data_IF_614150528752
#
_entry.id   IF_614150528752
#
_cell.length_a   1.000
_cell.length_b   1.000
_cell.length_c   1.000
_cell.angle_alpha   90.00
_cell.angle_beta   90.00
_cell.angle_gamma   90.00
#
_symmetry.space_group_name_H-M   'P 1'
#
loop_
_entity.id
_entity.type
_entity.pdbx_description
1 polymer ?
#
# COMPACT_ATOMS: atom_id res chain seq x y z
N UNK A 1 25.32 4.27 -21.24
CA UNK A 1 24.69 3.51 -20.61
C UNK A 1 24.09 4.18 -19.05
N UNK A 2 22.92 4.39 -18.92
CA UNK A 2 22.84 5.04 -17.54
C UNK A 2 22.51 4.19 -16.48
N UNK A 3 22.67 4.65 -15.26
CA UNK A 3 22.66 3.78 -14.21
C UNK A 3 21.67 3.49 -13.71
N UNK A 4 20.50 2.82 -13.21
CA UNK A 4 19.41 2.82 -12.24
C UNK A 4 19.44 1.82 -11.07
N UNK A 5 19.16 2.29 -10.16
CA UNK A 5 19.07 1.56 -9.11
C UNK A 5 17.39 0.85 -8.42
N UNK A 6 17.69 -0.43 -8.04
CA UNK A 6 16.32 -1.44 -8.15
C UNK A 6 16.51 -1.36 -6.02
N UNK A 7 15.81 -0.43 -5.62
CA UNK A 7 16.06 -0.91 -4.02
C UNK A 7 15.05 -1.07 -3.11
N UNK A 8 15.75 -1.92 -2.59
CA UNK A 8 14.88 -3.43 -1.92
C UNK A 8 15.13 -3.45 -0.48
N UNK A 9 14.06 -4.26 0.31
CA UNK A 9 14.73 -4.64 1.84
C UNK A 9 15.08 -6.28 1.39
N UNK A 10 16.15 -6.54 2.11
CA UNK A 10 16.96 -8.17 1.47
C UNK A 10 15.73 -8.93 1.49
N UNK A 11 14.70 -9.39 2.11
CA UNK A 11 13.58 -10.47 2.29
C UNK A 11 12.88 -10.62 0.75
N UNK A 12 11.97 -8.99 0.65
CA UNK A 12 11.87 -8.35 -0.38
C UNK A 12 12.42 -8.71 -1.83
N UNK A 13 13.78 -8.30 -2.12
CA UNK A 13 14.38 -8.88 -3.05
C UNK A 13 14.64 -10.25 -3.60
N UNK A 14 13.99 -11.00 -2.38
CA UNK A 14 14.51 -12.80 -2.83
C UNK A 14 12.99 -13.56 -3.06
N UNK A 15 11.70 -12.24 -2.64
CA UNK A 15 10.56 -12.70 -3.65
C UNK A 15 10.49 -12.06 -4.62
N UNK A 16 11.19 -10.96 -5.22
CA UNK A 16 10.87 -10.45 -6.41
C UNK A 16 11.98 -10.49 -7.70
N UNK A 17 12.79 -11.64 -7.00
CA UNK A 17 14.07 -12.04 -7.93
C UNK A 17 13.97 -11.81 -9.51
N UNK A 18 12.45 -12.61 -10.19
CA UNK A 18 11.92 -12.50 -11.36
C UNK A 18 11.41 -11.14 -11.97
N UNK A 19 11.00 -10.31 -11.04
CA UNK A 19 10.80 -9.20 -11.04
C UNK A 19 12.09 -8.15 -11.01
N UNK A 20 13.19 -8.05 -10.50
CA UNK A 20 14.30 -7.03 -10.85
C UNK A 20 15.14 -8.13 -12.12
N UNK A 21 14.83 -9.10 -12.38
CA UNK A 21 15.43 -9.86 -13.29
C UNK A 21 14.83 -9.51 -14.88
N UNK A 22 13.59 -9.27 -14.78
CA UNK A 22 12.46 -8.08 -15.98
C UNK A 22 12.98 -6.83 -16.19
N UNK A 23 13.39 -6.21 -14.99
CA UNK A 23 14.24 -4.82 -15.14
C UNK A 23 15.07 -4.69 -15.66
N UNK A 24 16.34 -5.64 -15.28
CA UNK A 24 17.57 -5.89 -15.79
C UNK A 24 17.27 -6.18 -17.41
N UNK A 25 16.68 -6.84 -18.08
CA UNK A 25 16.46 -7.16 -19.37
C UNK A 25 15.88 -6.10 -20.34
N UNK A 26 14.84 -5.89 -19.58
CA UNK A 26 13.96 -4.66 -20.63
C UNK A 26 15.17 -3.34 -20.52
N UNK A 27 15.64 -3.04 -19.00
CA UNK A 27 16.85 -1.70 -19.02
C UNK A 27 17.78 -1.79 -20.16
N UNK A 28 18.63 -3.14 -20.67
CA UNK A 28 19.31 -3.07 -21.23
C UNK A 28 19.03 -2.81 -22.82
N UNK A 29 17.64 -3.26 -23.57
CA UNK A 29 17.12 -2.56 -24.28
C UNK A 29 16.70 -0.90 -24.35
N UNK A 30 16.60 -0.42 -23.35
CA UNK A 30 16.51 0.65 -22.90
C UNK A 30 17.95 1.53 -22.86
N UNK A 31 19.05 1.15 -22.90
CA UNK A 31 20.60 1.04 -22.84
C UNK A 31 20.67 2.25 -21.29
N UNK A 32 19.61 1.13 -20.10
CA UNK A 32 19.10 1.28 -19.03
C UNK A 32 20.35 0.05 -17.98
N UNK A 33 20.86 0.55 -17.40
CA UNK A 33 21.75 -0.67 -15.78
C UNK A 33 20.67 -0.55 -14.79
N UNK A 34 20.18 -1.59 -14.66
CA UNK A 34 19.36 -1.83 -13.14
C UNK A 34 20.20 -2.55 -12.82
N UNK A 35 20.71 -2.21 -11.79
CA UNK A 35 21.47 -2.49 -10.44
C UNK A 35 20.06 -2.71 -9.10
N UNK A 36 20.25 -4.09 -8.58
CA UNK A 36 19.53 -4.32 -7.27
C UNK A 36 20.84 -3.80 -6.18
N UNK A 37 20.14 -3.01 -5.12
CA UNK A 37 20.62 -2.60 -4.20
C UNK A 37 19.64 -2.20 -2.84
N UNK A 38 20.44 -3.23 -1.60
CA UNK A 38 19.97 -3.36 -0.44
C UNK A 38 19.86 -1.87 -0.03
N UNK A 39 18.14 -1.94 1.00
CA UNK A 39 18.13 -0.52 1.92
C UNK A 39 19.33 -0.35 2.78
N UNK A 40 20.28 -1.43 3.07
CA UNK A 40 20.98 -0.69 4.33
C UNK A 40 22.43 -0.43 3.39
N UNK A 41 22.30 -0.52 2.25
CA UNK A 41 23.75 -0.08 1.40
C UNK A 41 23.32 0.93 0.39
N UNK A 42 22.94 1.31 0.21
CA UNK A 42 21.95 2.68 -0.94
C UNK A 42 22.84 3.74 -0.76
N UNK A 43 23.22 4.20 0.56
CA UNK A 43 24.11 5.28 0.83
C UNK A 43 25.64 5.32 -0.11
N UNK A 44 25.90 3.97 0.66
CA UNK A 44 27.28 3.31 0.17
C UNK A 44 27.42 3.31 -1.56
N UNK A 45 26.31 2.59 -1.76
CA UNK A 45 26.41 2.22 -3.21
C UNK A 45 26.30 3.28 -4.07
N UNK A 46 26.06 5.21 -3.85
CA UNK A 46 26.36 5.56 -4.21
C UNK A 46 27.01 6.68 -3.61
N UNK A 47 28.38 6.73 -3.32
CA UNK A 47 29.42 7.24 -2.70
C UNK A 47 29.94 7.31 -3.63
N UNK A 48 30.84 6.74 -4.71
CA UNK A 48 31.77 7.68 -5.86
C UNK A 48 30.51 7.64 -6.81
N UNK A 49 29.80 7.37 -7.54
CA UNK A 49 28.50 8.06 -8.64
C UNK A 49 27.28 8.23 -7.87
N UNK A 50 26.66 8.87 -8.05
CA UNK A 50 25.06 8.87 -7.89
C UNK A 50 24.38 8.05 -9.23
N UNK A 51 23.33 7.35 -9.15
CA UNK A 51 22.79 6.76 -10.57
C UNK A 51 21.57 7.68 -11.17
N UNK A 52 21.41 7.58 -12.48
CA UNK A 52 20.69 8.58 -13.04
C UNK A 52 18.98 8.42 -13.31
N UNK A 53 18.82 7.34 -11.98
CA UNK A 53 17.25 6.83 -11.47
C UNK A 53 17.75 6.15 -10.62
N UNK A 54 16.55 5.96 -9.72
CA UNK A 54 16.17 5.06 -8.63
C UNK A 54 14.50 4.67 -8.45
N UNK A 55 14.23 3.37 -8.47
CA UNK A 55 13.48 2.68 -8.26
C UNK A 55 13.10 2.12 -6.79
N UNK A 56 12.55 3.55 -5.73
CA UNK A 56 12.51 2.74 -4.56
C UNK A 56 11.55 2.29 -4.03
N UNK A 57 11.44 0.81 -4.35
CA UNK A 57 10.83 -0.56 -3.69
C UNK A 57 10.69 -0.97 -2.18
N UNK A 58 11.43 0.29 -1.52
CA UNK A 58 10.90 -0.30 -0.24
C UNK A 58 9.58 0.51 0.36
N UNK A 59 9.32 0.75 1.32
CA UNK A 59 7.90 1.42 1.98
C UNK A 59 8.65 2.95 3.28
N UNK A 60 9.84 2.91 2.63
CA UNK A 60 10.71 3.75 3.56
C UNK A 60 11.08 5.13 2.90
N UNK A 61 10.33 5.79 3.18
CA UNK A 61 10.18 7.68 2.60
C UNK A 61 11.37 7.91 2.26
N UNK A 62 12.71 8.31 3.64
CA UNK A 62 13.61 8.99 3.51
C UNK A 62 14.97 8.35 2.53
N UNK A 63 14.58 6.95 1.97
CA UNK A 63 15.28 6.20 0.86
C UNK A 63 14.81 7.22 -0.72
N UNK A 64 13.66 7.88 -0.42
CA UNK A 64 13.50 8.73 -1.64
C UNK A 64 14.11 9.91 -1.66
N UNK A 65 13.79 10.91 -0.26
CA UNK A 65 14.46 11.61 0.22
C UNK A 65 15.93 12.18 0.13
N UNK A 66 16.19 10.94 0.28
CA UNK A 66 18.13 11.35 0.34
C UNK A 66 18.53 11.30 -1.19
N UNK A 67 17.31 10.14 -2.10
CA UNK A 67 18.13 10.86 -3.56
C UNK A 67 17.48 12.32 -4.34
N UNK A 68 16.54 12.07 -3.73
CA UNK A 68 15.81 13.74 -4.43
C UNK A 68 16.56 14.63 -3.86
N UNK A 69 16.84 14.99 -2.75
CA UNK A 69 17.68 15.98 -2.06
C UNK A 69 19.06 16.25 -3.22
N UNK A 70 19.33 14.97 -3.45
CA UNK A 70 20.84 14.99 -3.98
C UNK A 70 20.49 15.26 -5.77
N UNK A 71 19.01 15.88 -5.93
CA UNK A 71 18.76 15.35 -7.80
C UNK A 71 18.53 14.77 -8.70
N UNK A 72 18.99 13.50 -7.83
CA UNK A 72 18.59 11.89 -8.69
C UNK A 72 16.93 11.97 -8.66
N UNK A 73 16.48 11.35 -9.63
CA UNK A 73 15.00 11.27 -9.80
C UNK A 73 14.35 9.57 -9.24
N UNK A 74 13.59 9.74 -8.47
CA UNK A 74 13.25 8.71 -7.91
C UNK A 74 11.67 7.92 -8.22
N UNK A 75 11.32 7.03 -8.23
CA UNK A 75 10.58 6.70 -8.56
C UNK A 75 9.75 5.45 -7.40
N UNK A 76 9.41 5.49 -6.28
CA UNK A 76 7.89 6.70 -5.87
C UNK A 76 8.85 7.74 -5.33
N UNK A 77 8.03 8.78 -5.14
CA UNK A 77 8.96 10.17 -4.51
C UNK A 77 8.48 10.30 -3.02
N UNK A 78 9.09 10.76 -2.32
CA UNK A 78 8.96 10.65 -0.40
C UNK A 78 7.80 10.64 -0.10
N UNK A 79 7.30 11.73 -0.89
CA UNK A 79 5.64 12.04 -0.63
C UNK A 79 4.67 11.27 -0.53
N UNK A 80 4.99 10.63 -2.08
CA UNK A 80 3.92 9.47 -2.41
C UNK A 80 3.95 8.36 -1.48
N UNK A 81 5.55 7.63 -1.21
CA UNK A 81 5.65 6.71 -0.11
C UNK A 81 4.87 6.90 0.81
N UNK A 82 5.22 7.97 1.52
CA UNK A 82 5.15 8.45 2.94
C UNK A 82 3.30 7.66 3.18
N UNK A 83 2.04 8.57 2.04
CA UNK A 83 1.16 8.71 2.00
C UNK A 83 0.71 7.41 1.55
N UNK A 84 1.05 6.68 0.45
CA UNK A 84 0.66 5.25 0.18
C UNK A 84 0.46 4.33 1.21
N UNK A 85 1.53 4.57 2.16
CA UNK A 85 1.79 3.67 3.61
C UNK A 85 1.48 3.79 4.87
N UNK A 86 0.61 5.31 4.78
CA UNK A 86 -0.16 5.56 5.72
C UNK A 86 -1.88 5.39 5.68
N UNK A 87 -2.36 4.78 5.85
CA UNK A 87 -3.90 4.76 5.65
C UNK A 87 -5.22 5.66 6.37
N UNK A 88 -4.47 6.29 7.39
CA UNK A 88 -5.25 7.21 7.73
C UNK A 88 -5.08 8.15 6.79
N UNK A 89 -4.15 8.90 6.85
CA UNK A 89 -3.55 10.02 5.82
C UNK A 89 -3.80 9.92 4.44
N UNK A 90 -3.92 8.58 3.74
CA UNK A 90 -4.44 8.79 2.67
C UNK A 90 -5.90 8.81 2.19
N UNK A 91 -6.59 8.02 3.42
CA UNK A 91 -7.98 8.62 3.23
C UNK A 91 -8.18 10.10 3.89
N UNK A 92 -7.75 10.58 4.53
CA UNK A 92 -7.50 12.24 4.69
C UNK A 92 -7.37 12.84 3.04
N UNK A 93 -6.07 12.56 2.92
CA UNK A 93 -6.02 12.94 1.74
C UNK A 93 -7.62 13.09 0.20
N UNK A 94 -8.24 11.83 0.33
CA UNK A 94 -8.93 11.86 -0.19
C UNK A 94 -10.30 12.72 -0.33
N UNK A 95 -10.21 12.50 0.82
CA UNK A 95 -11.07 13.25 1.36
C UNK A 95 -11.23 14.45 1.06
N UNK A 96 -9.88 15.28 1.26
CA UNK A 96 -9.72 16.72 0.65
C UNK A 96 -9.82 16.73 -1.08
N UNK A 97 -9.38 15.99 -1.51
CA UNK A 97 -9.57 15.52 -3.23
C UNK A 97 -9.80 15.45 -4.42
N UNK A 98 -10.98 14.35 -3.36
CA UNK A 98 -11.91 14.04 -4.58
C UNK A 98 -13.10 14.55 -4.40
N UNK A 99 -13.71 14.95 -5.75
CA UNK A 99 -15.06 15.76 -6.11
C UNK A 99 -16.22 15.54 -5.47
N UNK A 100 -17.22 16.70 -4.79
CA UNK A 100 -17.85 16.47 -4.23
C UNK A 100 -19.10 15.26 -4.68
N UNK A 101 -19.22 15.33 -5.83
CA UNK A 101 -19.87 14.08 -6.35
C UNK A 101 -19.86 12.67 -5.87
N UNK A 102 -18.46 12.70 -5.60
CA UNK A 102 -17.80 11.15 -5.25
C UNK A 102 -17.92 11.06 -3.68
N UNK A 103 -17.71 12.36 -3.08
CA UNK A 103 -17.36 12.53 -1.51
C UNK A 103 -19.00 12.21 -0.87
N UNK A 104 -19.78 12.67 -1.66
CA UNK A 104 -21.40 12.30 -1.11
C UNK A 104 -21.55 10.78 -0.90
N UNK A 105 -21.06 9.79 -1.94
CA UNK A 105 -21.29 8.52 -2.12
C UNK A 105 -20.36 7.65 -1.10
N UNK A 106 -20.78 7.18 -0.40
CA UNK A 106 -19.68 5.90 0.49
C UNK A 106 -18.58 5.01 -0.44
N UNK A 107 -17.49 6.31 -0.50
CA UNK A 107 -15.84 6.01 -1.18
C UNK A 107 -15.22 5.24 -0.28
N UNK A 108 -14.85 4.94 1.00
CA UNK A 108 -14.34 4.46 1.42
C UNK A 108 -15.19 4.00 2.58
N UNK A 109 -14.69 2.95 4.06
CA UNK A 109 -15.61 2.55 4.46
C UNK A 109 -15.53 3.63 6.23
N UNK A 110 -16.46 3.81 7.29
CA UNK A 110 -16.42 4.67 8.24
C UNK A 110 -15.06 4.05 9.44
N UNK A 111 -14.33 5.71 9.07
CA UNK A 111 -13.17 5.08 9.52
C UNK A 111 -12.88 6.41 10.80
N UNK A 112 -12.34 5.82 11.80
CA UNK A 112 -12.11 6.19 12.74
C UNK A 112 -10.40 5.77 13.18
N UNK A 113 -9.81 7.22 13.59
CA UNK A 113 -7.86 6.85 13.82
C UNK A 113 -8.31 7.29 15.34
N UNK A 114 -7.50 5.89 15.85
CA UNK A 114 -6.84 6.24 17.36
C UNK A 114 -5.11 5.66 17.27
N UNK A 115 -4.95 6.68 17.89
CA UNK A 115 -3.18 7.01 18.16
C UNK A 115 -2.47 6.05 18.62
N UNK A 116 -2.92 5.29 19.26
CA UNK A 116 -2.58 3.88 20.29
C UNK A 116 -3.72 3.15 20.85
N UNK A 117 -3.61 2.11 20.00
CA UNK A 117 -4.36 1.09 20.43
C UNK A 117 -4.52 -0.04 21.87
N UNK A 118 -3.72 0.85 22.38
CA UNK A 118 -3.11 0.37 23.47
C UNK A 118 -4.83 0.99 24.56
N UNK A 119 -5.20 2.20 24.27
CA UNK A 119 -6.34 2.65 24.54
C UNK A 119 -7.81 1.65 24.46
N UNK A 120 -7.72 1.28 23.62
CA UNK A 120 -9.06 0.11 23.19
C UNK A 120 -8.63 -1.57 24.19
N UNK A 121 -7.66 -1.64 25.06
CA UNK A 121 -7.11 -2.91 24.91
C UNK A 121 -8.60 -3.72 26.71
N UNK A 122 -9.26 -2.66 27.14
CA UNK A 122 -10.49 -2.58 27.95
C UNK A 122 -11.81 -3.29 26.90
N UNK A 123 -12.37 -4.70 28.06
CA UNK A 123 -13.65 -5.08 27.39
C UNK A 123 -14.75 -3.98 27.23
N UNK A 124 -15.03 -3.02 27.49
CA UNK A 124 -15.63 -2.05 27.76
C UNK A 124 -15.16 -1.31 26.23
N UNK A 125 -14.15 -1.02 25.84
CA UNK A 125 -13.90 -0.21 24.87
C UNK A 125 -14.09 -1.43 23.77
N UNK A 126 -13.96 -2.25 23.70
CA UNK A 126 -13.66 -2.94 22.31
C UNK A 126 -15.49 -3.22 22.01
N UNK A 127 -16.03 -3.46 23.34
CA UNK A 127 -17.41 -3.14 23.19
C UNK A 127 -18.19 -2.10 22.56
N UNK A 128 -17.70 -0.92 23.05
CA UNK A 128 -18.54 0.35 22.92
C UNK A 128 -18.12 0.38 21.09
N UNK A 129 -16.58 0.05 21.05
CA UNK A 129 -16.27 0.49 19.53
C UNK A 129 -17.13 -0.63 18.29
N UNK A 130 -17.77 -1.89 18.87
CA UNK A 130 -18.65 -2.42 18.04
C UNK A 130 -20.12 -2.45 17.93
N UNK A 131 -20.20 -1.09 19.11
CA UNK A 131 -21.86 -0.71 18.96
C UNK A 131 -21.62 0.38 18.29
N UNK A 132 -20.80 1.16 18.42
CA UNK A 132 -20.12 2.01 17.27
C UNK A 132 -20.40 2.27 15.63
N UNK A 133 -20.34 0.44 15.15
CA UNK A 133 -20.23 -0.17 14.28
C UNK A 133 -18.68 -0.62 13.69
N UNK A 134 -17.93 -0.33 14.35
CA UNK A 134 -16.29 -0.63 14.07
C UNK A 134 -15.72 -2.27 14.28
N UNK A 135 -15.83 -2.97 13.27
CA UNK A 135 -15.65 -4.41 13.28
C UNK A 135 -14.50 -4.81 12.61
N UNK A 136 -13.94 -3.80 12.51
CA UNK A 136 -12.25 -4.02 11.65
C UNK A 136 -11.55 -3.11 12.13
N UNK A 137 -10.26 -3.48 13.29
CA UNK A 137 -9.00 -2.73 13.44
C UNK A 137 -8.12 -3.33 12.54
N UNK A 138 -7.30 -2.36 11.70
CA UNK A 138 -5.57 -2.14 11.32
C UNK A 138 -4.45 -1.25 12.15
N UNK A 139 -3.12 -1.58 11.76
CA UNK A 139 -2.44 -0.55 11.43
C UNK A 139 -2.34 -0.07 10.51
N UNK A 140 -2.22 1.26 10.86
CA UNK A 140 -1.99 2.30 10.00
C UNK A 140 -1.07 2.06 8.76
N UNK A 141 -0.01 1.79 8.97
CA UNK A 141 1.39 0.96 8.54
C UNK A 141 1.20 -0.22 7.84
N UNK A 142 0.40 -1.23 8.00
CA UNK A 142 0.62 -2.63 7.98
C UNK A 142 -0.04 -3.03 6.65
N UNK A 143 0.22 -4.12 5.89
CA UNK A 143 0.38 -4.52 4.62
C UNK A 143 0.42 -5.90 4.84
N UNK A 144 -0.40 -6.70 3.07
CA UNK A 144 -0.14 -8.06 3.19
C UNK A 144 -1.58 -8.44 3.96
N UNK A 145 -2.22 -7.92 4.84
CA UNK A 145 -3.34 -8.10 5.98
C UNK A 145 -3.29 -8.81 6.51
N UNK A 146 -1.99 -9.00 7.30
CA UNK A 146 -0.93 -9.42 8.36
C UNK A 146 -1.44 -8.52 9.70
N UNK A 147 -2.05 -7.35 9.67
CA UNK A 147 -1.79 -6.60 10.57
C UNK A 147 -3.69 -5.73 10.21
N UNK A 148 -4.55 -6.97 9.88
CA UNK A 148 -5.98 -6.60 9.59
C UNK A 148 -6.36 -7.68 10.80
N UNK A 149 -7.05 -7.13 11.60
CA UNK A 149 -8.17 -7.90 12.56
C UNK A 149 -9.70 -7.29 12.69
N UNK A 150 -10.75 -8.72 12.76
CA UNK A 150 -11.73 -8.26 13.56
C UNK A 150 -12.01 -7.71 15.00
N UNK A 151 -12.85 -7.07 15.44
CA UNK A 151 -12.30 -6.42 16.49
C UNK A 151 -12.90 -7.14 17.97
N UNK A 152 -13.67 -8.03 17.58
CA UNK A 152 -14.13 -9.07 18.31
C UNK A 152 -12.92 -10.27 18.82
N UNK A 153 -11.92 -10.26 17.91
CA UNK A 153 -10.73 -11.97 17.79
C UNK A 153 -9.81 -10.24 18.90
N UNK A 154 -10.02 -9.96 20.14
CA UNK A 154 -9.46 -8.85 20.84
C UNK A 154 -7.89 -9.71 21.62
N UNK A 155 -8.14 -10.64 21.58
CA UNK A 155 -6.74 -11.85 21.91
C UNK A 155 -5.40 -11.25 21.00
N UNK A 156 -5.96 -11.13 19.52
CA UNK A 156 -4.80 -11.73 18.79
C UNK A 156 -4.60 -10.19 18.38
N UNK A 157 -5.27 -9.23 18.14
CA UNK A 157 -5.08 -7.80 17.92
C UNK A 157 -4.33 -6.94 19.38
N UNK A 158 -4.47 -7.30 20.42
CA UNK A 158 -4.26 -6.70 21.52
C UNK A 158 -2.34 -7.01 21.42
N UNK A 159 -2.27 -8.13 20.88
CA UNK A 159 -0.85 -8.91 21.37
C UNK A 159 0.21 -7.70 20.06
N UNK A 160 -0.70 -7.77 19.00
CA UNK A 160 0.28 -7.48 17.84
C UNK A 160 0.34 -5.87 17.32
N UNK A 161 -0.91 -4.84 17.98
CA UNK A 161 -1.17 -3.94 17.70
C UNK A 161 -1.12 -2.82 19.09
N UNK A 162 -0.87 -3.32 20.27
CA UNK A 162 -0.59 -2.35 21.34
C UNK A 162 0.21 -1.11 21.57
N UNK A 163 0.20 -0.38 21.79
CA UNK A 163 0.84 0.96 21.47
C UNK A 163 1.22 1.36 20.22
N UNK A 164 0.66 1.10 19.09
CA UNK A 164 0.82 1.63 17.71
C UNK A 164 -0.92 2.09 17.24
N UNK A 165 -0.37 3.00 15.95
CA UNK A 165 -1.34 3.82 15.63
C UNK A 165 -2.12 2.88 14.54
N UNK A 166 -3.70 2.89 14.65
CA UNK A 166 -4.72 2.23 14.11
C UNK A 166 -5.61 2.96 13.45
N UNK A 167 -6.36 2.20 12.54
CA UNK A 167 -7.76 2.89 12.39
C UNK A 167 -8.82 1.90 12.57
N UNK A 168 -10.08 1.76 13.21
CA UNK A 168 -11.19 1.19 13.21
C UNK A 168 -11.95 0.96 11.88
N UNK A 169 -12.76 0.69 11.18
CA UNK A 169 -13.54 0.39 10.52
C UNK A 169 -14.43 -0.37 10.37
N UNK A 170 -15.48 -0.02 9.66
CA UNK A 170 -16.35 -0.67 9.53
C UNK A 170 -16.27 -1.87 8.95
N UNK A 171 -16.72 -3.16 8.68
CA UNK A 171 -16.85 -4.35 7.64
C UNK A 171 -17.54 -4.45 6.89
N UNK A 172 -16.99 -4.39 5.50
CA UNK A 172 -17.62 -4.33 4.17
C UNK A 172 -18.03 -5.76 3.80
N UNK A 173 -18.82 -6.20 3.14
CA UNK A 173 -19.53 -7.25 2.99
C UNK A 173 -18.92 -7.71 1.53
N UNK A 174 -17.93 -8.31 1.14
CA UNK A 174 -17.16 -8.25 -0.22
C UNK A 174 -17.07 -9.72 -0.23
N UNK A 175 -17.69 -10.62 0.09
CA UNK A 175 -17.65 -12.38 -0.08
C UNK A 175 -16.30 -12.56 -0.62
N UNK A 176 -15.48 -11.65 0.25
CA UNK A 176 -14.25 -12.65 0.43
C UNK A 176 -12.81 -11.44 -0.92
N UNK A 177 -13.91 -10.82 -1.42
CA UNK A 177 -13.56 -10.28 -2.70
C UNK A 177 -13.28 -9.35 -2.99
N UNK A 178 -12.31 -8.29 -3.97
CA UNK A 178 -11.83 -7.69 -4.52
C UNK A 178 -11.33 -7.42 -5.52
N UNK A 179 -11.27 -5.57 -6.09
CA UNK A 179 -11.02 -5.39 -7.70
C UNK A 179 -9.38 -4.73 -7.55
N UNK A 180 -8.57 -5.09 -7.91
CA UNK A 180 -7.21 -4.35 -7.72
C UNK A 180 -7.63 -3.54 -9.44
N UNK A 181 -7.11 -2.10 -9.12
CA UNK A 181 -6.89 -1.51 -10.51
C UNK A 181 -5.66 -1.55 -10.78
N UNK A 182 -4.82 -1.36 -11.43
CA UNK A 182 -3.71 -1.22 -12.14
C UNK A 182 -3.25 0.15 -12.77
N UNK A 183 -2.96 1.04 -12.17
CA UNK A 183 -2.42 2.40 -13.36
C UNK A 183 -1.36 3.00 -13.62
N UNK A 184 -0.69 2.92 -14.86
CA UNK A 184 0.28 3.69 -15.12
C UNK A 184 0.17 4.47 -16.16
N UNK A 185 1.17 5.31 -15.30
CA UNK A 185 0.84 6.86 -16.38
C UNK A 185 -0.03 7.78 -15.89
N UNK A 186 -0.96 7.85 -15.07
CA UNK A 186 -2.41 8.40 -15.18
C UNK A 186 -3.28 7.53 -15.80
N UNK A 187 -2.95 6.49 -16.70
CA UNK A 187 -4.30 5.43 -17.28
C UNK A 187 -4.46 4.18 -16.62
N UNK A 188 -5.81 3.68 -16.67
CA UNK A 188 -6.06 2.43 -16.49
C UNK A 188 -5.01 1.28 -17.28
N UNK A 189 -4.19 0.57 -16.76
CA UNK A 189 -3.59 -0.38 -17.38
C UNK A 189 -4.50 -1.73 -17.87
N UNK A 190 -4.97 -1.75 -16.25
CA UNK A 190 -5.55 -3.55 -16.18
C UNK A 190 -6.45 -3.49 -15.10
N UNK A 191 -7.57 -4.19 -14.90
CA UNK A 191 -8.10 -4.49 -13.27
C UNK A 191 -7.95 -6.29 -13.65
N UNK A 192 -7.72 -6.93 -12.09
CA UNK A 192 -7.86 -7.92 -11.52
C UNK A 192 -8.84 -8.16 -10.46
N UNK A 193 -9.42 -9.17 -10.53
CA UNK A 193 -10.52 -9.58 -9.33
C UNK A 193 -9.82 -10.43 -8.47
N UNK A 194 -9.61 -10.07 -7.33
CA UNK A 194 -9.03 -10.97 -6.48
C UNK A 194 -10.04 -11.72 -5.58
N UNK A 195 -10.15 -13.26 -4.98
CA UNK A 195 -11.35 -13.87 -4.69
C UNK A 195 -10.18 -14.56 -3.49
N UNK A 196 -10.54 -14.33 -2.14
CA UNK A 196 -10.02 -15.30 -1.34
C UNK A 196 -10.85 -16.37 -0.75
N UNK A 197 -10.07 -17.56 0.10
CA UNK A 197 -10.72 -18.32 0.15
C UNK A 197 -10.89 -18.66 2.04
N UNK A 198 -11.85 -18.65 2.65
CA UNK A 198 -12.11 -19.10 3.66
C UNK A 198 -11.56 -17.90 5.18
N UNK A 199 -11.71 -16.70 4.19
CA UNK A 199 -11.00 -15.52 4.96
C UNK A 199 -11.91 -14.61 5.00
N UNK A 200 -12.17 -13.65 5.59
CA UNK A 200 -12.73 -12.12 5.08
C UNK A 200 -12.24 -10.94 4.73
N UNK A 201 -10.51 -11.73 4.10
CA UNK A 201 -9.34 -10.89 3.24
C UNK A 201 -9.42 -11.60 2.22
N UNK A 202 -9.52 -10.45 1.29
CA UNK A 202 -9.10 -11.04 -0.19
C UNK A 202 -8.10 -11.31 -0.92
N UNK A 203 -6.50 -11.22 0.32
CA UNK A 203 -5.24 -11.80 -0.31
C UNK A 203 -5.36 -12.73 -0.78
N UNK A 204 -4.35 -12.59 -1.75
CA UNK A 204 -3.64 -13.49 -2.81
C UNK A 204 -2.99 -14.15 -2.04
N UNK A 205 -1.94 -13.51 -1.09
CA UNK A 205 -0.96 -13.85 -0.32
C UNK A 205 -1.61 -15.49 0.90
N UNK A 206 -2.94 -15.44 1.16
CA UNK A 206 -3.79 -16.50 1.65
C UNK A 206 -4.62 -17.05 1.29
N UNK A 207 -3.66 -17.59 0.04
CA UNK A 207 -4.04 -18.62 -0.57
C UNK A 207 -5.33 -18.75 -1.94
N UNK A 208 -5.55 -17.09 -2.01
CA UNK A 208 -7.29 -16.98 -3.12
C UNK A 208 -6.43 -16.76 -4.46
N UNK A 209 -7.43 -16.55 -5.33
CA UNK A 209 -7.10 -16.84 -7.13
C UNK A 209 -7.48 -15.48 -7.27
N UNK A 210 -6.47 -15.05 -8.38
CA UNK A 210 -6.43 -13.99 -9.29
C UNK A 210 -6.87 -14.13 -10.74
N UNK A 211 -7.68 -13.32 -10.98
CA UNK A 211 -8.38 -13.27 -12.57
C UNK A 211 -8.16 -11.82 -13.20
N UNK A 212 -8.08 -11.66 -14.16
CA UNK A 212 -8.15 -10.42 -15.26
C UNK A 212 -9.64 -10.50 -15.30
N UNK A 213 -10.48 -8.55 -15.29
CA UNK A 213 -11.35 -8.72 -15.37
C UNK A 213 -11.62 -7.90 -16.32
N UNK A 214 -12.80 -7.11 -16.56
CA UNK A 214 -13.13 -5.66 -17.69
C UNK A 214 -13.79 -4.80 -16.88
N UNK A 215 -13.61 -3.46 -16.85
CA UNK A 215 -14.35 -2.33 -16.28
C UNK A 215 -15.52 -2.29 -16.76
N UNK A 216 -16.32 -1.76 -16.55
CA UNK A 216 -17.58 -1.09 -17.13
C UNK A 216 -17.64 0.49 -16.93
N UNK A 217 -17.88 1.46 -17.96
CA UNK A 217 -18.07 2.85 -18.16
C UNK A 217 -17.99 3.65 -16.40
N UNK A 218 -18.95 2.81 -16.20
CA UNK A 218 -19.28 3.70 -14.56
C UNK A 218 -17.99 3.30 -13.55
N UNK A 219 -17.60 2.22 -13.95
CA UNK A 219 -16.78 1.28 -12.52
C UNK A 219 -15.06 2.65 -13.03
N UNK A 220 -14.94 2.56 -14.28
CA UNK A 220 -13.76 3.56 -15.01
C UNK A 220 -14.05 5.05 -14.63
N UNK A 221 -15.54 5.87 -14.53
CA UNK A 221 -15.65 6.90 -14.70
C UNK A 221 -14.96 7.18 -12.84
N UNK A 222 -15.57 6.50 -12.44
CA UNK A 222 -15.58 6.20 -10.66
C UNK A 222 -13.83 6.65 -10.34
N UNK A 223 -13.08 5.24 -10.65
CA UNK A 223 -11.61 5.06 -10.85
C UNK A 223 -11.15 6.33 -11.13
N UNK A 224 -10.99 7.19 -12.58
CA UNK A 224 -10.57 8.21 -13.21
C UNK A 224 -10.73 9.29 -11.97
N UNK A 225 -11.71 9.25 -11.08
CA UNK A 225 -12.18 10.59 -9.73
C UNK A 225 -10.47 10.43 -8.71
N UNK A 226 -9.97 8.94 -9.07
CA UNK A 226 -8.95 9.26 -7.88
C UNK A 226 -7.61 9.22 -8.58
N UNK A 227 -7.57 9.33 -9.88
CA UNK A 227 -6.55 9.31 -10.87
C UNK A 227 -6.35 10.65 -11.01
N UNK A 228 -6.71 11.29 -11.16
CA UNK A 228 -6.88 13.22 -11.48
C UNK A 228 -6.67 14.03 -10.30
#
# INVERSE_FOLDING_TARGET
MKRAYLIYQKDEAEKNKGFIELFRQAGKREKIDFSYVPVTEYQKASEEKLPDLVLNRTRDPEVSRWYEERGVPVHHDSRLVALANHKYQMIRYFEEKLPETVRQHKWCPTTKFVPDASKLCSDEAVERSLTEGYEVIKSVSGHGGSEVFLMENCRQWKQVLAGREVILQEKIECHSSDMRVYVLFGEIYCAMLREGKDDFRSNFSLGGSVRKMGLTDLQRKYIDCFIK
#
